data_IF_901255591846
#
_entry.id   IF_901255591846
#
_cell.length_a   1.000
_cell.length_b   1.000
_cell.length_c   1.000
_cell.angle_alpha   90.00
_cell.angle_beta   90.00
_cell.angle_gamma   90.00
#
_symmetry.space_group_name_H-M   'P 1'
#
loop_
_entity.id
_entity.type
_entity.pdbx_description
1 polymer ?
#
# COMPACT_ATOMS: atom_id res chain seq x y z
N UNK A 1 -32.10 35.11 37.42
CA UNK A 1 -31.86 34.63 38.26
C UNK A 1 -30.52 34.40 37.09
N UNK A 2 -29.44 34.95 36.55
CA UNK A 2 -28.68 34.44 35.65
C UNK A 2 -27.51 33.64 36.34
N UNK A 3 -27.70 32.16 36.09
CA UNK A 3 -26.33 31.02 36.46
C UNK A 3 -25.38 31.34 35.94
N UNK A 4 -23.97 31.92 37.00
CA UNK A 4 -22.81 32.19 36.69
C UNK A 4 -22.24 31.00 36.18
N UNK A 5 -22.54 30.45 34.94
CA UNK A 5 -21.96 29.51 34.05
C UNK A 5 -20.01 29.75 34.28
N UNK A 6 -19.71 29.04 35.49
CA UNK A 6 -18.07 29.16 35.52
C UNK A 6 -17.75 28.85 34.28
N UNK A 7 -16.98 29.46 33.40
CA UNK A 7 -16.10 29.35 32.05
C UNK A 7 -15.20 28.27 32.72
N UNK A 8 -14.82 27.40 31.60
CA UNK A 8 -13.98 26.44 31.91
C UNK A 8 -12.94 27.00 31.13
N UNK A 9 -11.81 27.81 32.22
CA UNK A 9 -10.93 28.26 31.71
C UNK A 9 -9.90 27.11 31.36
N UNK A 10 -8.64 27.55 30.87
CA UNK A 10 -8.05 26.89 30.18
C UNK A 10 -7.07 25.90 31.05
N UNK A 11 -6.84 26.52 32.17
CA UNK A 11 -5.83 26.08 33.05
C UNK A 11 -6.66 25.27 34.33
N UNK A 12 -7.84 25.13 34.22
CA UNK A 12 -9.29 24.43 35.12
C UNK A 12 -9.14 23.17 34.09
N UNK A 13 -9.42 23.47 32.54
CA UNK A 13 -9.20 22.00 31.74
C UNK A 13 -8.08 21.12 31.78
N UNK A 14 -6.91 21.90 31.49
CA UNK A 14 -5.22 21.49 32.05
C UNK A 14 -5.50 20.31 33.38
N UNK A 15 -5.78 20.80 34.40
CA UNK A 15 -5.84 20.11 35.72
C UNK A 15 -6.94 19.26 35.68
N UNK A 16 -7.99 19.20 35.06
CA UNK A 16 -8.78 18.59 34.58
C UNK A 16 -8.28 16.96 34.01
N UNK A 17 -7.52 17.40 32.83
CA UNK A 17 -6.89 16.51 31.77
C UNK A 17 -5.86 15.60 32.66
N UNK A 18 -5.41 16.83 33.41
CA UNK A 18 -4.14 16.13 33.81
C UNK A 18 -4.56 15.24 35.31
N UNK A 19 -5.62 15.16 36.07
CA UNK A 19 -5.95 14.88 37.11
C UNK A 19 -7.04 12.89 36.33
N UNK A 20 -7.50 12.78 34.96
CA UNK A 20 -7.79 12.03 34.27
C UNK A 20 -6.38 11.39 33.95
N UNK A 21 -5.45 12.28 33.69
CA UNK A 21 -4.39 11.36 33.27
C UNK A 21 -3.43 10.36 33.88
N UNK A 22 -3.64 10.72 35.44
CA UNK A 22 -2.98 10.30 36.43
C UNK A 22 -4.01 8.59 36.62
N UNK A 23 -5.46 8.28 36.02
CA UNK A 23 -6.17 6.94 35.89
C UNK A 23 -5.82 6.17 35.43
N UNK A 24 -5.83 5.05 35.66
CA UNK A 24 -5.84 3.63 34.90
C UNK A 24 -6.76 3.42 34.05
N UNK A 25 -6.49 2.32 33.30
CA UNK A 25 -7.30 1.94 32.48
C UNK A 25 -8.88 2.37 31.33
N UNK A 26 -9.91 1.95 31.91
CA UNK A 26 -10.82 1.98 31.08
C UNK A 26 -11.16 3.80 31.54
N UNK A 27 -11.16 4.10 33.00
CA UNK A 27 -11.23 5.20 33.47
C UNK A 27 -10.91 6.51 33.01
N UNK A 28 -9.15 6.15 32.75
CA UNK A 28 -8.89 7.27 31.87
C UNK A 28 -9.49 7.64 30.75
N UNK A 29 -9.12 6.73 30.20
CA UNK A 29 -9.96 7.32 28.47
C UNK A 29 -11.73 7.34 28.60
N UNK A 30 -12.28 7.20 29.30
CA UNK A 30 -13.99 7.80 29.89
C UNK A 30 -13.79 9.29 30.10
N UNK A 31 -12.51 9.42 31.49
CA UNK A 31 -12.71 10.60 31.74
C UNK A 31 -11.74 11.86 31.20
N UNK A 32 -10.96 11.73 30.05
CA UNK A 32 -10.49 12.16 28.83
C UNK A 32 -11.55 12.43 28.34
N UNK A 33 -12.62 11.33 27.42
CA UNK A 33 -13.73 11.85 26.36
C UNK A 33 -14.18 12.86 26.80
N UNK A 34 -14.91 12.61 28.27
CA UNK A 34 -16.15 13.72 29.36
C UNK A 34 -15.41 14.89 29.47
N UNK A 35 -13.92 14.52 29.67
CA UNK A 35 -13.16 16.38 29.83
C UNK A 35 -13.38 17.25 28.30
N UNK A 36 -13.62 16.43 27.53
CA UNK A 36 -13.45 17.04 26.15
C UNK A 36 -14.76 17.36 25.63
N UNK A 37 -15.88 16.52 25.97
CA UNK A 37 -17.73 16.56 25.66
C UNK A 37 -17.78 18.24 27.01
N UNK A 38 -17.23 18.31 28.02
CA UNK A 38 -17.43 19.39 29.07
C UNK A 38 -16.72 20.56 28.11
N UNK A 39 -15.32 20.67 27.72
CA UNK A 39 -15.05 21.51 26.95
C UNK A 39 -15.96 21.73 25.62
N UNK A 40 -16.29 21.41 24.72
CA UNK A 40 -16.74 21.13 23.76
C UNK A 40 -18.22 22.08 23.81
N UNK A 41 -19.02 22.28 25.16
CA UNK A 41 -20.32 22.65 25.69
C UNK A 41 -19.42 24.07 26.39
N UNK A 42 -18.67 24.71 26.35
CA UNK A 42 -18.01 26.03 26.44
C UNK A 42 -17.22 26.59 25.31
N UNK A 43 -15.96 25.38 24.90
CA UNK A 43 -15.58 26.15 23.78
C UNK A 43 -14.71 25.54 22.48
N UNK A 44 -16.15 24.57 21.84
CA UNK A 44 -15.97 23.92 20.81
C UNK A 44 -14.62 24.06 19.38
N UNK A 45 -14.19 25.19 19.37
CA UNK A 45 -13.02 25.46 18.69
C UNK A 45 -11.85 24.59 19.75
N UNK A 46 -11.82 24.75 20.68
CA UNK A 46 -10.62 24.07 21.29
C UNK A 46 -10.51 22.32 21.46
N UNK A 47 -11.64 21.88 21.34
CA UNK A 47 -11.84 20.47 20.78
C UNK A 47 -11.65 20.40 19.64
N UNK A 48 -11.15 21.31 18.71
CA UNK A 48 -11.31 20.85 17.37
C UNK A 48 -9.51 21.18 17.15
N UNK A 49 -8.79 21.70 18.05
CA UNK A 49 -7.38 21.65 18.08
C UNK A 49 -6.42 20.10 17.09
N UNK A 50 -5.67 20.13 16.70
CA UNK A 50 -5.19 19.17 16.74
C UNK A 50 -4.60 18.09 17.53
N UNK A 51 -4.01 18.50 19.00
CA UNK A 51 -3.78 18.03 19.80
C UNK A 51 -5.08 17.40 20.42
N UNK A 52 -6.33 17.92 20.80
CA UNK A 52 -7.16 17.59 20.96
C UNK A 52 -7.83 16.68 20.57
N UNK A 53 -7.68 16.56 18.99
CA UNK A 53 -8.31 15.70 18.33
C UNK A 53 -7.85 13.77 18.36
N UNK A 54 -5.89 14.34 18.41
CA UNK A 54 -5.33 12.97 18.58
C UNK A 54 -5.79 12.77 20.23
N UNK A 55 -6.03 13.40 21.33
CA UNK A 55 -6.15 12.66 22.85
C UNK A 55 -7.52 12.21 22.33
N UNK A 56 -8.26 13.25 21.82
CA UNK A 56 -9.67 12.00 21.86
C UNK A 56 -9.62 10.85 20.74
N UNK A 57 -8.61 10.55 19.85
CA UNK A 57 -8.51 9.92 19.00
C UNK A 57 -8.33 8.50 19.87
N UNK A 58 -7.21 8.47 20.61
CA UNK A 58 -5.96 7.67 21.16
C UNK A 58 -7.26 7.53 22.22
N UNK A 59 -7.95 7.85 22.96
CA UNK A 59 -9.22 7.51 23.88
C UNK A 59 -10.61 6.79 23.39
N UNK A 60 -10.50 7.34 22.17
CA UNK A 60 -11.71 6.60 21.86
C UNK A 60 -11.43 4.63 21.27
N UNK A 61 -10.28 4.86 20.97
CA UNK A 61 -9.61 3.49 20.22
C UNK A 61 -9.13 2.60 22.05
N UNK A 62 -8.34 3.02 22.39
CA UNK A 62 -8.24 2.36 23.67
C UNK A 62 -9.76 1.86 24.45
N UNK A 63 -10.76 2.82 24.47
CA UNK A 63 -12.21 2.08 24.69
C UNK A 63 -13.06 1.51 23.62
N UNK A 64 -12.36 0.93 22.66
CA UNK A 64 -12.67 0.57 21.68
C UNK A 64 -13.85 0.84 20.75
N UNK A 65 -13.78 2.30 20.64
CA UNK A 65 -14.69 3.16 19.86
C UNK A 65 -14.09 3.35 18.56
N UNK A 66 -13.79 2.15 17.55
CA UNK A 66 -13.01 2.21 16.39
C UNK A 66 -13.65 3.56 15.37
N UNK A 67 -15.30 3.42 15.74
CA UNK A 67 -15.44 4.65 14.44
C UNK A 67 -15.26 5.96 14.94
N UNK A 68 -15.46 6.23 15.85
CA UNK A 68 -14.88 7.41 16.88
C UNK A 68 -13.31 8.13 16.78
N UNK A 69 -12.78 7.00 16.77
CA UNK A 69 -10.95 6.95 16.69
C UNK A 69 -11.01 7.48 15.33
N UNK A 70 -11.36 6.98 14.12
CA UNK A 70 -10.97 7.09 12.75
C UNK A 70 -11.65 8.67 12.57
N UNK A 71 -12.79 9.12 13.66
CA UNK A 71 -13.11 10.52 12.70
C UNK A 71 -12.35 11.62 13.60
N UNK A 72 -11.59 11.03 14.86
CA UNK A 72 -10.90 12.15 15.16
C UNK A 72 -9.41 12.16 14.82
N UNK A 73 -8.73 10.70 14.46
CA UNK A 73 -7.43 10.86 13.86
C UNK A 73 -7.71 11.73 12.21
N UNK A 74 -8.79 11.66 11.53
CA UNK A 74 -8.77 11.67 10.48
C UNK A 74 -8.99 13.39 10.40
N UNK A 75 -9.79 13.85 11.36
CA UNK A 75 -9.68 15.51 11.58
C UNK A 75 -8.35 15.86 12.38
N UNK A 76 -7.61 14.93 12.87
CA UNK A 76 -5.99 15.44 13.44
C UNK A 76 -5.25 15.84 11.88
N UNK A 77 -5.38 14.63 11.00
CA UNK A 77 -4.62 14.20 9.87
C UNK A 77 -4.93 15.67 9.27
N UNK A 78 -5.75 15.93 8.37
CA UNK A 78 -6.02 16.96 8.16
C UNK A 78 -5.61 18.29 8.56
N UNK A 79 -5.29 18.25 9.86
CA UNK A 79 -4.92 19.99 10.50
C UNK A 79 -3.51 19.36 11.07
N UNK A 80 -2.64 18.57 10.47
CA UNK A 80 -1.18 18.52 10.69
C UNK A 80 -0.81 19.34 9.65
N UNK A 81 0.44 20.16 10.17
CA UNK A 81 1.38 21.08 9.06
C UNK A 81 2.00 19.64 8.40
N UNK A 82 1.67 20.04 6.68
CA UNK A 82 2.85 19.39 5.84
C UNK A 82 4.33 19.12 6.29
N UNK A 83 5.05 20.49 7.43
CA UNK A 83 6.51 20.63 7.67
C UNK A 83 6.36 19.29 8.38
N UNK A 84 5.14 19.39 9.30
CA UNK A 84 5.78 17.70 10.29
C UNK A 84 5.31 16.17 10.08
N UNK A 85 6.37 15.90 8.85
CA UNK A 85 6.40 14.86 8.44
C UNK A 85 5.93 13.46 9.52
N UNK A 86 6.49 13.59 10.29
CA UNK A 86 6.51 12.43 11.11
C UNK A 86 5.77 12.10 12.33
N UNK A 87 4.64 13.90 12.40
CA UNK A 87 3.29 13.07 12.79
C UNK A 87 2.32 12.74 11.69
N UNK A 88 2.75 13.40 10.77
CA UNK A 88 2.10 12.97 9.64
C UNK A 88 2.06 11.42 9.52
N UNK A 89 3.15 10.89 9.15
CA UNK A 89 3.21 9.13 9.49
C UNK A 89 2.89 9.01 10.52
N UNK A 90 2.81 9.23 11.69
CA UNK A 90 2.21 8.37 12.95
C UNK A 90 0.62 8.36 12.90
N UNK A 91 0.07 9.30 12.87
CA UNK A 91 -1.71 9.45 12.10
C UNK A 91 -1.99 8.82 11.04
N UNK A 92 -1.17 8.85 9.83
CA UNK A 92 -1.79 7.62 9.15
C UNK A 92 -1.22 6.20 9.64
N UNK A 93 -0.55 5.67 9.80
CA UNK A 93 -0.26 4.39 11.15
C UNK A 93 -1.08 4.01 11.82
N UNK A 94 -1.82 5.37 12.73
CA UNK A 94 -3.31 4.86 13.32
C UNK A 94 -4.16 4.66 12.46
N UNK A 95 -4.50 5.51 11.84
CA UNK A 95 -5.74 5.18 10.66
C UNK A 95 -5.57 3.77 9.91
N UNK A 96 -4.08 3.74 9.13
CA UNK A 96 -4.39 2.55 8.94
C UNK A 96 -4.92 1.14 9.40
N UNK A 97 -4.01 0.83 11.00
CA UNK A 97 -4.41 -0.01 11.61
C UNK A 97 -6.04 0.29 11.44
N UNK A 98 -6.68 0.87 12.16
CA UNK A 98 -8.49 1.05 12.01
C UNK A 98 -9.04 0.63 10.50
N UNK A 99 -8.68 1.52 9.32
CA UNK A 99 -9.09 1.11 7.90
C UNK A 99 -8.93 -0.29 7.74
N UNK A 100 -7.20 -1.01 7.86
CA UNK A 100 -7.10 -2.68 7.58
C UNK A 100 -8.10 -3.60 8.96
N UNK A 101 -8.43 -3.28 9.59
CA UNK A 101 -9.42 -4.04 10.60
C UNK A 101 -11.13 -4.00 9.80
N UNK A 102 -11.46 -2.69 9.08
CA UNK A 102 -12.47 -2.58 8.29
C UNK A 102 -13.00 -2.98 6.76
N UNK A 103 -11.16 -3.25 6.34
CA UNK A 103 -11.15 -3.42 5.07
C UNK A 103 -11.55 -1.89 3.69
N UNK A 104 -11.52 -1.11 4.76
CA UNK A 104 -11.91 0.40 3.91
C UNK A 104 -10.45 0.98 3.14
N UNK A 105 -10.63 0.17 2.03
CA UNK A 105 -9.51 0.12 1.31
C UNK A 105 -9.59 1.87 0.25
N UNK A 106 -10.95 2.40 0.50
CA UNK A 106 -11.34 3.48 -0.09
C UNK A 106 -9.88 4.60 0.86
N UNK A 107 -10.35 4.83 2.05
CA UNK A 107 -10.01 5.79 3.40
C UNK A 107 -8.47 5.35 3.21
N UNK A 108 -7.86 4.02 2.79
CA UNK A 108 -6.19 3.34 3.15
C UNK A 108 -5.97 4.54 1.56
N UNK A 109 -6.34 4.49 0.52
CA UNK A 109 -5.68 5.11 -0.54
C UNK A 109 -5.50 6.35 -0.07
N UNK A 110 -6.80 7.15 0.63
CA UNK A 110 -6.40 8.62 1.14
C UNK A 110 -5.16 8.90 1.90
N UNK A 111 -5.19 8.02 2.93
CA UNK A 111 -4.36 8.52 4.10
C UNK A 111 -3.16 8.21 3.17
N UNK A 112 -2.74 7.21 2.60
CA UNK A 112 -1.58 7.28 1.84
C UNK A 112 -1.00 8.31 1.23
N UNK A 113 -2.55 8.96 0.16
CA UNK A 113 -1.79 10.02 -0.76
C UNK A 113 -1.43 11.21 0.25
N UNK A 114 -1.82 11.36 1.31
CA UNK A 114 -1.36 12.33 2.34
C UNK A 114 0.02 12.34 2.79
N UNK A 115 0.34 10.77 2.85
CA UNK A 115 1.72 10.58 3.47
C UNK A 115 3.09 10.67 2.45
N UNK A 116 2.18 10.31 1.34
CA UNK A 116 2.74 10.35 0.01
C UNK A 116 3.32 12.24 -0.75
N UNK A 117 2.16 12.88 -0.36
CA UNK A 117 2.28 14.42 0.03
C UNK A 117 3.17 14.94 0.53
N UNK A 118 3.19 14.49 2.25
CA UNK A 118 4.39 15.17 2.61
C UNK A 118 5.43 15.05 2.56
N UNK A 119 5.65 13.25 2.45
CA UNK A 119 7.21 12.70 1.96
C UNK A 119 7.72 13.44 0.56
N UNK A 120 6.97 13.96 -0.17
CA UNK A 120 7.27 14.21 -1.56
C UNK A 120 7.71 15.88 -1.13
N UNK A 121 7.86 16.72 -0.58
CA UNK A 121 7.90 18.04 0.14
C UNK A 121 9.31 18.16 1.22
N UNK A 122 9.49 17.01 1.42
CA UNK A 122 10.66 16.88 2.52
C UNK A 122 12.47 15.89 2.11
N UNK A 123 12.80 15.82 2.61
CA UNK A 123 14.29 15.65 2.54
C UNK A 123 14.60 14.26 2.32
N UNK A 124 13.54 13.34 3.20
CA UNK A 124 13.55 12.22 3.35
C UNK A 124 13.56 11.24 2.47
N UNK A 125 14.69 10.00 2.56
CA UNK A 125 14.74 9.18 1.47
C UNK A 125 13.76 8.66 0.33
N UNK A 126 13.76 8.77 -0.84
CA UNK A 126 13.14 8.53 -1.87
C UNK A 126 12.38 7.29 -1.92
N UNK A 127 13.21 6.10 -0.97
CA UNK A 127 12.91 5.26 -0.47
C UNK A 127 11.02 4.73 0.08
N UNK A 128 11.06 5.91 0.94
CA UNK A 128 9.83 5.66 1.90
C UNK A 128 8.88 6.12 1.16
N UNK A 129 9.09 7.24 0.16
CA UNK A 129 7.83 7.99 -0.72
C UNK A 129 7.50 7.21 -1.84
N UNK A 130 8.51 5.82 -2.22
CA UNK A 130 7.99 4.71 -2.71
C UNK A 130 7.51 3.77 -2.45
N UNK A 131 7.35 3.70 -0.99
CA UNK A 131 6.32 2.67 -0.41
C UNK A 131 5.09 2.93 -0.33
N UNK A 132 4.95 4.04 -0.40
CA UNK A 132 3.43 4.58 0.06
C UNK A 132 2.69 4.93 -1.77
N UNK A 133 4.05 5.17 -2.47
CA UNK A 133 3.30 4.55 -3.44
C UNK A 133 2.40 3.05 -4.48
N UNK A 134 3.90 2.14 -3.53
CA UNK A 134 3.46 1.21 -3.94
C UNK A 134 2.23 0.75 -3.04
N UNK A 135 1.71 0.81 -1.74
CA UNK A 135 0.36 0.85 -1.27
C UNK A 135 -0.38 1.71 -2.17
N UNK A 136 -0.50 2.31 -2.78
CA UNK A 136 -1.72 3.18 -3.02
C UNK A 136 -1.85 2.36 -4.56
N UNK A 137 -1.09 2.15 -5.39
CA UNK A 137 -1.29 1.06 -6.23
C UNK A 137 -1.87 -0.22 -6.41
N UNK A 138 -1.42 -0.64 -4.92
CA UNK A 138 -1.50 -1.94 -4.76
C UNK A 138 -3.12 -1.93 -4.09
N UNK A 139 -3.43 -1.00 -3.28
CA UNK A 139 -5.19 -1.12 -2.93
C UNK A 139 -5.77 -0.59 -4.27
N UNK A 140 -5.20 0.45 -4.98
CA UNK A 140 -6.06 0.64 -6.51
C UNK A 140 -6.07 -0.55 -7.80
N UNK A 141 -5.34 -1.48 -7.52
CA UNK A 141 -5.46 -2.36 -8.16
C UNK A 141 -6.21 -3.64 -7.85
N UNK A 142 -5.67 -4.06 -6.54
CA UNK A 142 -6.23 -5.25 -6.03
C UNK A 142 -7.62 -5.11 -5.74
N UNK A 143 -8.02 -4.27 -4.92
CA UNK A 143 -9.44 -4.04 -4.40
C UNK A 143 -10.01 -2.96 -4.49
N UNK A 144 -9.37 -1.92 -5.78
CA UNK A 144 -10.29 -0.68 -6.07
C UNK A 144 -10.74 -1.16 -7.24
N UNK A 145 -10.29 -2.01 -7.94
CA UNK A 145 -10.28 -2.41 -9.42
C UNK A 145 -9.93 -0.90 -10.44
N UNK A 146 -9.28 -0.08 -9.55
CA UNK A 146 -8.79 0.99 -10.72
C UNK A 146 -7.48 0.84 -11.41
N UNK A 147 -7.56 0.36 -13.02
CA UNK A 147 -6.44 -0.15 -13.24
C UNK A 147 -5.72 0.97 -13.78
N UNK A 148 -6.05 2.12 -14.23
CA UNK A 148 -5.13 3.35 -14.79
C UNK A 148 -4.86 4.28 -13.83
N UNK A 149 -5.23 3.82 -12.41
CA UNK A 149 -4.85 4.85 -10.97
C UNK A 149 -3.82 4.27 -10.78
N UNK A 150 -3.80 2.79 -10.54
CA UNK A 150 -3.10 1.77 -10.14
C UNK A 150 -1.60 2.24 -10.97
N UNK A 151 -1.93 1.85 -12.14
CA UNK A 151 -0.97 1.69 -13.16
C UNK A 151 0.77 2.94 -12.98
N UNK A 152 -0.59 4.55 -12.70
CA UNK A 152 0.33 5.73 -12.50
C UNK A 152 1.02 5.76 -11.05
N UNK A 153 0.43 4.84 -10.05
CA UNK A 153 1.17 4.50 -8.85
C UNK A 153 2.20 4.02 -8.26
N UNK A 154 1.95 2.47 -9.36
CA UNK A 154 2.92 1.18 -9.40
C UNK A 154 4.44 2.44 -10.16
N UNK A 155 4.08 2.69 -11.56
CA UNK A 155 5.35 3.30 -12.06
C UNK A 155 5.69 3.95 -11.18
N UNK A 156 5.43 5.18 -10.24
CA UNK A 156 6.50 6.13 -8.97
C UNK A 156 6.71 5.29 -8.32
N UNK A 157 6.18 3.49 -7.89
CA UNK A 157 7.15 3.04 -6.99
C UNK A 157 8.35 2.52 -8.04
N UNK A 158 8.61 2.04 -9.10
CA UNK A 158 8.97 1.13 -9.58
C UNK A 158 10.76 2.36 -9.61
N UNK A 159 11.32 2.44 -9.06
CA UNK A 159 12.68 3.18 -8.92
C UNK A 159 13.94 2.19 -9.83
N UNK A 160 13.64 1.38 -10.14
CA UNK A 160 14.62 0.46 -11.49
C UNK A 160 15.70 -0.24 -10.74
N UNK A 161 15.07 -0.57 -9.38
CA UNK A 161 15.77 -1.26 -8.22
C UNK A 161 15.15 -2.59 -8.29
N UNK A 162 15.88 -3.38 -7.16
CA UNK A 162 15.80 -5.08 -7.04
C UNK A 162 14.92 -5.02 -5.94
N UNK A 163 14.64 -3.89 -5.13
CA UNK A 163 13.30 -4.30 -3.87
C UNK A 163 12.34 -5.27 -3.81
N UNK A 164 12.05 -5.99 -2.96
CA UNK A 164 10.67 -6.73 -3.57
C UNK A 164 9.48 -5.83 -3.74
N UNK A 165 9.25 -4.60 -3.58
CA UNK A 165 8.53 -3.47 -3.89
C UNK A 165 8.43 -3.02 -5.09
N UNK A 166 9.90 -2.43 -5.33
CA UNK A 166 10.34 -2.15 -6.96
C UNK A 166 9.80 -3.24 -7.91
N UNK A 167 10.20 -4.00 -7.78
CA UNK A 167 10.58 -5.68 -8.43
C UNK A 167 8.66 -5.79 -8.71
N UNK A 168 8.11 -6.11 -7.69
CA UNK A 168 6.34 -6.26 -7.63
C UNK A 168 5.70 -5.21 -8.47
N UNK A 169 5.90 -4.06 -8.31
CA UNK A 169 5.75 -2.87 -9.45
C UNK A 169 5.76 -2.80 -10.79
N UNK A 170 7.12 -3.20 -10.92
CA UNK A 170 7.68 -2.94 -12.19
C UNK A 170 6.77 -4.03 -12.82
N UNK A 171 6.43 -5.83 -12.28
CA UNK A 171 5.59 -6.80 -12.84
C UNK A 171 4.65 -6.32 -12.91
N UNK A 172 3.44 -5.75 -11.49
CA UNK A 172 1.81 -5.43 -11.72
C UNK A 172 1.96 -4.45 -12.98
N UNK A 173 2.82 -3.50 -13.25
CA UNK A 173 2.67 -2.52 -14.40
C UNK A 173 2.57 -3.11 -15.77
N UNK A 174 3.74 -4.27 -15.94
CA UNK A 174 3.81 -4.86 -17.15
C UNK A 174 2.27 -5.59 -17.09
N UNK A 175 1.76 -6.33 -16.13
CA UNK A 175 0.35 -6.85 -16.04
C UNK A 175 -0.73 -5.81 -16.68
N UNK A 176 -0.93 -4.72 -16.42
CA UNK A 176 -1.68 -3.59 -16.71
C UNK A 176 -1.45 -3.56 -17.73
N UNK A 177 -0.31 -3.55 -18.77
CA UNK A 177 0.02 -3.12 -19.98
C UNK A 177 -0.75 -4.31 -20.22
N UNK A 178 -0.70 -5.46 -20.08
CA UNK A 178 -0.94 -6.63 -21.03
C UNK A 178 -2.83 -6.27 -20.84
N UNK A 179 -3.44 -6.32 -19.86
CA UNK A 179 -4.63 -5.93 -19.60
C UNK A 179 -5.71 -4.96 -20.40
N UNK A 180 -4.59 -3.78 -21.12
CA UNK A 180 -4.81 -2.89 -21.75
C UNK A 180 -4.65 -2.98 -23.33
N UNK A 181 -4.13 -4.04 -23.43
CA UNK A 181 -3.90 -4.85 -24.47
C UNK A 181 -2.70 -3.95 -25.55
N UNK A 182 -1.93 -3.79 -24.58
CA UNK A 182 -0.81 -3.31 -24.77
C UNK A 182 0.94 -4.21 -24.99
N UNK A 183 0.61 -5.49 -25.58
CA UNK A 183 2.07 -6.50 -25.64
C UNK A 183 3.13 -6.03 -25.72
N UNK A 184 3.03 -5.24 -26.39
CA UNK A 184 4.59 -4.72 -26.62
C UNK A 184 5.48 -4.03 -25.79
N UNK A 185 4.19 -2.96 -25.21
CA UNK A 185 4.98 -2.56 -23.58
C UNK A 185 5.38 -3.10 -22.66
N UNK A 186 4.09 -4.34 -22.38
CA UNK A 186 4.46 -5.33 -21.31
C UNK A 186 5.55 -5.91 -21.76
N UNK A 187 5.90 -6.64 -22.61
CA UNK A 187 7.18 -7.38 -23.22
C UNK A 187 8.32 -6.49 -22.86
N UNK A 188 7.89 -5.46 -23.07
CA UNK A 188 9.61 -4.72 -23.13
C UNK A 188 10.09 -4.28 -21.51
N UNK A 189 9.18 -4.14 -20.83
CA UNK A 189 9.08 -4.06 -19.34
C UNK A 189 9.31 -5.29 -18.58
N UNK A 190 8.69 -6.40 -18.88
CA UNK A 190 9.09 -7.87 -18.24
C UNK A 190 10.56 -8.09 -18.97
N UNK A 191 10.95 -7.62 -20.37
CA UNK A 191 12.48 -8.28 -20.45
C UNK A 191 13.29 -6.87 -19.39
N UNK A 192 13.34 -5.82 -19.33
CA UNK A 192 13.60 -4.89 -18.18
C UNK A 192 14.02 -5.08 -16.79
N UNK A 193 12.50 -6.37 -16.52
CA UNK A 193 12.35 -6.27 -15.47
C UNK A 193 12.99 -8.32 -14.93
N UNK A 194 13.86 -8.66 -15.51
CA UNK A 194 14.14 -9.98 -15.95
C UNK A 194 15.67 -10.20 -15.79
N UNK A 195 15.85 -8.34 -16.26
CA UNK A 195 17.85 -8.38 -16.46
C UNK A 195 17.98 -7.54 -14.96
N UNK A 196 16.82 -7.59 -13.81
CA UNK A 196 16.99 -6.77 -12.48
C UNK A 196 17.79 -8.19 -11.79
N UNK A 197 18.56 -7.95 -10.49
CA UNK A 197 18.69 -8.99 -9.53
C UNK A 197 17.38 -9.74 -8.89
N UNK A 198 16.96 -10.89 -9.60
CA UNK A 198 16.13 -11.49 -8.72
C UNK A 198 16.05 -12.67 -8.37
N UNK A 199 15.85 -13.26 -7.22
CA UNK A 199 16.13 -14.55 -6.52
C UNK A 199 15.47 -15.28 -7.33
N UNK A 200 16.08 -16.76 -7.95
CA UNK A 200 15.30 -17.90 -8.72
C UNK A 200 14.11 -18.36 -7.91
N UNK A 201 14.64 -18.18 -6.34
CA UNK A 201 13.74 -19.13 -5.47
C UNK A 201 12.24 -18.43 -4.99
N UNK A 202 11.72 -17.16 -5.95
CA UNK A 202 11.19 -16.21 -5.66
C UNK A 202 9.69 -16.37 -6.87
N UNK A 203 9.02 -16.38 -6.22
CA UNK A 203 7.63 -16.31 -7.01
C UNK A 203 7.48 -15.59 -8.18
N UNK A 204 8.16 -14.44 -8.21
CA UNK A 204 8.18 -13.44 -9.20
C UNK A 204 9.02 -13.64 -10.53
N UNK A 205 10.06 -14.58 -9.94
CA UNK A 205 11.19 -15.20 -11.08
C UNK A 205 10.10 -15.97 -11.81
N UNK A 206 9.78 -16.70 -11.49
CA UNK A 206 8.60 -17.80 -12.50
C UNK A 206 7.49 -16.98 -13.11
N UNK A 207 7.02 -16.63 -12.34
CA UNK A 207 5.70 -14.95 -12.83
C UNK A 207 6.32 -14.51 -14.19
N UNK A 208 7.36 -13.61 -13.86
CA UNK A 208 8.35 -12.76 -14.84
C UNK A 208 8.67 -14.05 -16.10
N UNK A 209 9.46 -15.03 -15.81
CA UNK A 209 9.75 -15.99 -16.69
C UNK A 209 8.46 -16.66 -17.51
N UNK A 210 7.21 -16.84 -16.84
CA UNK A 210 6.05 -17.77 -17.63
C UNK A 210 5.44 -16.74 -18.24
N UNK A 211 5.40 -15.19 -18.07
CA UNK A 211 4.31 -14.13 -18.84
C UNK A 211 5.68 -14.17 -20.17
N UNK A 212 6.98 -13.91 -19.62
CA UNK A 212 7.70 -13.74 -21.16
C UNK A 212 7.75 -14.88 -22.04
N UNK A 213 7.95 -16.13 -21.46
CA UNK A 213 7.49 -17.40 -22.37
C UNK A 213 6.22 -17.25 -23.34
N UNK A 214 4.94 -16.72 -22.99
CA UNK A 214 3.91 -16.45 -23.39
C UNK A 214 4.01 -15.18 -24.17
N UNK A 215 4.05 -14.33 -23.86
CA UNK A 215 4.37 -12.82 -25.24
C UNK A 215 5.16 -13.17 -26.39
N UNK A 216 6.22 -13.89 -26.07
CA UNK A 216 7.08 -14.42 -26.74
C UNK A 216 6.61 -15.36 -28.02
N UNK A 217 5.68 -16.43 -27.33
CA UNK A 217 5.14 -17.59 -28.07
C UNK A 217 3.61 -17.09 -29.03
N UNK A 218 3.13 -16.06 -28.11
CA UNK A 218 1.98 -15.29 -28.90
C UNK A 218 2.91 -14.75 -30.11
N UNK A 219 4.13 -14.33 -30.25
CA UNK A 219 4.97 -13.31 -31.31
C UNK A 219 5.76 -14.66 -32.42
N UNK A 220 5.48 -15.90 -31.74
CA UNK A 220 5.94 -16.94 -32.57
C UNK A 220 7.62 -16.91 -32.71
N UNK A 221 8.11 -16.71 -31.52
CA UNK A 221 9.51 -16.48 -31.29
C UNK A 221 9.91 -17.40 -30.55
N UNK A 222 9.54 -18.96 -30.97
CA UNK A 222 9.76 -20.24 -30.18
C UNK A 222 10.89 -20.04 -29.13
N UNK A 223 12.30 -19.83 -30.03
CA UNK A 223 13.25 -20.29 -29.49
C UNK A 223 13.48 -19.52 -27.92
N UNK A 224 13.38 -18.35 -28.02
CA UNK A 224 12.52 -17.21 -26.75
C UNK A 224 11.66 -17.67 -25.90
N UNK A 225 10.53 -18.22 -26.81
CA UNK A 225 9.53 -18.56 -25.68
C UNK A 225 10.35 -19.63 -24.77
N UNK A 226 10.65 -20.99 -25.93
CA UNK A 226 11.63 -22.10 -24.72
C UNK A 226 11.90 -21.57 -23.69
N UNK A 227 13.03 -20.97 -24.27
CA UNK A 227 14.24 -20.26 -22.94
C UNK A 227 13.45 -19.99 -21.63
N UNK A 228 12.17 -19.05 -21.96
CA UNK A 228 11.18 -18.46 -20.52
C UNK A 228 11.00 -19.30 -19.82
N UNK A 229 10.20 -20.31 -20.85
CA UNK A 229 9.28 -21.12 -20.06
C UNK A 229 10.22 -22.42 -19.12
N UNK A 230 11.03 -22.52 -19.98
CA UNK A 230 12.48 -23.66 -18.80
C UNK A 230 13.02 -22.89 -18.05
N UNK A 231 13.15 -21.45 -17.83
CA UNK A 231 13.57 -20.54 -16.77
C UNK A 231 12.60 -20.74 -15.49
N UNK A 232 10.77 -20.99 -16.19
CA UNK A 232 9.94 -20.46 -15.53
C UNK A 232 9.84 -22.37 -14.84
N UNK A 233 10.02 -23.05 -15.49
CA UNK A 233 9.68 -24.83 -15.02
C UNK A 233 11.00 -24.81 -14.17
N UNK A 234 12.35 -24.53 -14.47
CA UNK A 234 13.42 -25.36 -13.40
C UNK A 234 13.56 -24.08 -12.36
N UNK A 235 12.78 -22.95 -11.90
CA UNK A 235 12.88 -22.51 -10.58
C UNK A 235 12.53 -22.94 -9.23
N UNK A 236 13.36 -22.33 -8.66
CA UNK A 236 13.26 -22.98 -7.18
C UNK A 236 12.13 -22.47 -6.30
N UNK A 237 10.89 -21.79 -6.69
CA UNK A 237 9.96 -21.58 -6.20
C UNK A 237 8.98 -22.26 -5.31
N UNK A 238 8.53 -21.41 -4.07
CA UNK A 238 7.77 -22.19 -2.88
C UNK A 238 6.85 -23.07 -4.28
N UNK A 239 6.19 -24.13 -3.32
CA UNK A 239 5.17 -25.15 -3.66
C UNK A 239 3.30 -24.22 -4.70
N UNK A 240 3.23 -23.59 -4.09
CA UNK A 240 1.68 -22.57 -4.84
C UNK A 240 2.00 -22.35 -6.13
N UNK A 241 3.44 -22.10 -6.75
CA UNK A 241 3.96 -21.87 -7.66
C UNK A 241 4.01 -23.02 -8.85
N UNK A 242 3.65 -24.18 -8.26
CA UNK A 242 4.26 -25.67 -8.92
C UNK A 242 3.16 -25.53 -10.12
N UNK A 243 1.83 -25.45 -10.16
CA UNK A 243 1.25 -25.53 -10.99
C UNK A 243 1.42 -24.84 -12.01
N UNK A 244 2.10 -23.42 -12.17
CA UNK A 244 2.93 -22.55 -12.96
C UNK A 244 4.05 -23.26 -13.77
N UNK A 245 4.77 -23.67 -12.86
CA UNK A 245 6.14 -24.74 -13.15
C UNK A 245 5.55 -26.11 -13.88
N UNK A 246 4.73 -26.69 -13.94
CA UNK A 246 4.10 -28.05 -14.66
C UNK A 246 3.72 -27.31 -15.96
N UNK A 247 2.85 -25.76 -16.07
CA UNK A 247 2.20 -25.69 -17.42
C UNK A 247 3.57 -24.80 -18.25
N UNK A 248 4.72 -24.24 -17.53
CA UNK A 248 5.68 -23.93 -18.03
C UNK A 248 6.71 -25.44 -19.06
N UNK A 249 6.68 -26.30 -18.07
CA UNK A 249 7.34 -27.20 -18.73
C UNK A 249 6.86 -27.73 -19.74
N UNK A 250 5.31 -28.33 -19.54
CA UNK A 250 4.44 -28.63 -20.67
C UNK A 250 4.57 -27.79 -21.97
N UNK A 251 4.29 -26.57 -21.74
CA UNK A 251 4.86 -25.21 -22.79
C UNK A 251 6.03 -25.77 -23.29
N UNK A 252 7.44 -25.81 -23.10
CA UNK A 252 8.38 -26.05 -23.00
C UNK A 252 8.82 -27.15 -23.91
N UNK A 253 8.15 -28.57 -23.37
CA UNK A 253 8.11 -29.75 -24.70
C UNK A 253 7.76 -28.94 -25.49
N UNK A 254 6.11 -28.93 -25.95
CA UNK A 254 5.55 -28.84 -27.09
C UNK A 254 6.08 -28.22 -28.31
N UNK A 255 6.63 -26.64 -27.43
CA UNK A 255 7.52 -26.22 -28.71
C UNK A 255 9.04 -26.52 -28.53
N UNK A 256 9.57 -27.31 -27.99
CA UNK A 256 10.94 -28.31 -28.42
C UNK A 256 10.67 -29.45 -29.67
N UNK A 257 9.51 -29.92 -29.13
CA UNK A 257 9.14 -30.94 -30.72
C UNK A 257 8.70 -30.20 -31.91
N UNK A 258 7.71 -29.02 -31.63
CA UNK A 258 7.58 -28.55 -32.85
C UNK A 258 8.77 -27.87 -33.55
N UNK A 259 9.90 -27.46 -32.85
CA UNK A 259 10.85 -26.77 -33.29
C UNK A 259 11.99 -27.79 -33.70
N UNK A 260 11.85 -28.91 -33.58
CA UNK A 260 12.42 -30.10 -34.04
C UNK A 260 11.74 -30.82 -35.41
N UNK A 261 10.33 -30.92 -35.34
CA UNK A 261 9.96 -31.28 -36.51
C UNK A 261 9.74 -30.01 -37.88
N UNK A 262 10.23 -28.44 -37.75
CA UNK A 262 10.60 -28.04 -38.41
C UNK A 262 11.90 -28.31 -38.81
N UNK A 263 12.70 -28.69 -37.98
CA UNK A 263 13.87 -28.91 -38.85
C UNK A 263 14.64 -30.39 -39.16
N UNK A 264 13.40 -31.01 -38.88
CA UNK A 264 13.73 -32.59 -39.71
C UNK A 264 12.73 -31.69 -41.20
N UNK A 265 12.07 -31.21 -41.33
CA UNK A 265 11.42 -30.82 -42.60
C UNK A 265 11.92 -30.03 -43.64
N UNK A 266 13.37 -29.10 -43.27
CA UNK A 266 14.15 -28.29 -43.91
C UNK A 266 15.36 -29.12 -44.22
N UNK A 267 15.91 -30.22 -43.91
CA UNK A 267 16.75 -31.18 -43.98
C UNK A 267 16.54 -32.07 -44.99
#
# INVERSE_FOLDING_TARGET
>A
VKENKRKLDDENFKLLLFAENQKTGRTKYNGILDAYALLENYDKQKTLTLESQIDQGYAAEKLGGYKRAKIYYRRALKKAPDENVDLILQLVGELKRLYERSKDHKSLVQIYKRAYGALKKSSRPKKELRTYAYLIGYHQFFHLKQNKNARVWLMRSDGGGSSTQELQSAYWVAKLDQQAKKPELALKRLKELSGRKISKKSALYVQIHFELGTLFHLKENWDSALRHYRFAAKASAPEEFKKIQTVAEEKAKEIAKYLKSIKAAQG
#
